data_IF_350522598253
#
_entry.id   IF_350522598253
#
_cell.length_a   1.000
_cell.length_b   1.000
_cell.length_c   1.000
_cell.angle_alpha   90.00
_cell.angle_beta   90.00
_cell.angle_gamma   90.00
#
_symmetry.space_group_name_H-M   'P 1'
#
loop_
_entity.id
_entity.type
_entity.pdbx_description
1 polymer ?
#
# COMPACT_ATOMS: atom_id res chain seq x y z
N UNK A 1 -19.04 -52.54 -27.38
CA UNK A 1 -18.55 -53.80 -28.28
C UNK A 1 -20.12 -53.73 -28.86
N UNK A 2 -20.03 -54.20 -30.26
CA UNK A 2 -21.17 -54.25 -31.16
C UNK A 2 -21.01 -56.15 -31.13
N UNK A 3 -22.12 -56.42 -31.21
CA UNK A 3 -22.45 -58.22 -30.87
C UNK A 3 -23.50 -58.70 -31.71
N UNK A 4 -23.31 -59.13 -32.62
CA UNK A 4 -24.25 -59.68 -33.42
C UNK A 4 -25.16 -60.55 -32.56
N UNK A 5 -26.75 -60.42 -33.02
CA UNK A 5 -27.75 -60.98 -32.37
C UNK A 5 -28.55 -61.88 -33.61
N UNK A 6 -28.91 -62.97 -33.04
CA UNK A 6 -29.24 -64.12 -33.56
C UNK A 6 -30.73 -64.50 -32.41
N UNK A 7 -32.04 -64.27 -32.85
CA UNK A 7 -33.22 -64.58 -32.25
C UNK A 7 -33.57 -64.01 -30.80
N UNK A 8 -33.14 -62.56 -30.87
CA UNK A 8 -32.61 -61.89 -29.78
C UNK A 8 -31.73 -62.37 -28.45
N UNK A 9 -31.21 -63.37 -29.41
CA UNK A 9 -29.94 -63.29 -27.87
C UNK A 9 -28.42 -63.37 -28.61
N UNK A 10 -27.50 -62.74 -28.11
CA UNK A 10 -25.95 -62.18 -28.50
C UNK A 10 -25.54 -63.52 -29.25
N UNK A 11 -24.63 -63.63 -30.50
CA UNK A 11 -24.21 -64.80 -30.54
C UNK A 11 -23.04 -65.06 -29.90
N UNK A 12 -23.04 -66.39 -29.28
CA UNK A 12 -21.25 -67.12 -28.78
C UNK A 12 -20.59 -67.22 -29.82
N UNK A 13 -19.14 -67.01 -29.36
CA UNK A 13 -18.03 -67.29 -29.94
C UNK A 13 -17.77 -68.18 -30.94
N UNK A 14 -18.34 -69.43 -30.63
CA UNK A 14 -18.56 -70.97 -31.03
C UNK A 14 -19.81 -70.81 -32.21
N UNK A 15 -20.55 -70.28 -31.89
CA UNK A 15 -21.90 -69.76 -32.88
C UNK A 15 -21.43 -69.21 -34.21
N UNK A 16 -20.76 -67.94 -34.04
CA UNK A 16 -19.99 -67.24 -34.91
C UNK A 16 -18.99 -68.45 -35.48
N UNK A 17 -18.03 -69.09 -35.44
CA UNK A 17 -16.98 -69.50 -36.07
C UNK A 17 -18.02 -70.73 -36.63
N UNK A 18 -18.99 -71.38 -36.32
CA UNK A 18 -19.80 -72.27 -37.72
C UNK A 18 -20.57 -71.37 -38.27
N UNK A 19 -20.59 -70.60 -38.85
CA UNK A 19 -21.07 -69.20 -39.90
C UNK A 19 -19.93 -69.63 -41.02
N UNK A 20 -20.87 -69.62 -42.44
CA UNK A 20 -20.36 -69.47 -43.53
C UNK A 20 -19.34 -68.53 -43.98
N UNK A 21 -18.31 -68.39 -44.88
CA UNK A 21 -17.39 -67.53 -44.74
C UNK A 21 -18.39 -66.23 -45.42
N UNK A 22 -19.52 -66.08 -45.87
CA UNK A 22 -20.20 -65.27 -46.36
C UNK A 22 -20.94 -64.50 -45.84
N UNK A 23 -21.72 -65.18 -44.61
CA UNK A 23 -22.09 -64.81 -43.87
C UNK A 23 -21.30 -63.54 -42.65
N UNK A 24 -19.91 -64.29 -42.60
CA UNK A 24 -18.82 -63.41 -41.62
C UNK A 24 -18.29 -62.28 -42.12
N UNK A 25 -18.33 -62.83 -43.81
CA UNK A 25 -17.83 -60.86 -44.40
C UNK A 25 -18.99 -59.91 -44.30
N UNK A 26 -20.44 -60.59 -44.38
CA UNK A 26 -21.57 -59.81 -44.56
C UNK A 26 -21.50 -58.85 -42.73
N UNK A 27 -21.61 -59.67 -41.32
CA UNK A 27 -21.54 -59.25 -40.69
C UNK A 27 -20.21 -58.17 -40.50
N UNK A 28 -18.98 -58.55 -40.43
CA UNK A 28 -18.00 -57.78 -40.53
C UNK A 28 -18.23 -56.40 -41.20
N UNK A 29 -19.10 -56.57 -42.41
CA UNK A 29 -19.15 -54.92 -42.78
C UNK A 29 -20.57 -54.34 -42.56
N UNK A 30 -21.33 -55.23 -41.98
CA UNK A 30 -22.56 -54.40 -40.89
C UNK A 30 -21.96 -53.58 -39.87
N UNK A 31 -20.85 -54.46 -39.52
CA UNK A 31 -20.42 -53.79 -38.09
C UNK A 31 -19.42 -52.67 -38.71
N UNK A 32 -18.65 -53.15 -39.64
CA UNK A 32 -18.22 -51.40 -39.95
C UNK A 32 -19.12 -50.15 -40.36
N UNK A 33 -19.76 -50.34 -41.28
CA UNK A 33 -20.74 -49.64 -41.49
C UNK A 33 -21.01 -49.12 -40.06
N UNK A 34 -21.74 -49.41 -38.92
CA UNK A 34 -22.52 -49.63 -37.62
C UNK A 34 -21.50 -48.52 -36.88
N UNK A 35 -19.87 -49.18 -37.07
CA UNK A 35 -18.87 -48.61 -35.87
C UNK A 35 -18.40 -46.84 -36.85
N UNK A 36 -18.64 -46.53 -37.90
CA UNK A 36 -18.58 -45.37 -38.61
C UNK A 36 -19.84 -44.41 -37.97
N UNK A 37 -20.94 -45.10 -37.99
CA UNK A 37 -22.43 -44.69 -37.49
C UNK A 37 -22.46 -44.17 -36.44
N UNK A 38 -21.65 -44.84 -35.14
CA UNK A 38 -21.92 -44.70 -33.77
C UNK A 38 -20.65 -43.35 -33.78
N UNK A 39 -19.35 -43.81 -34.66
CA UNK A 39 -18.41 -42.55 -34.43
C UNK A 39 -19.15 -41.37 -34.73
N UNK A 40 -19.55 -41.40 -36.10
CA UNK A 40 -20.29 -39.99 -36.58
C UNK A 40 -20.98 -39.53 -35.15
N UNK A 41 -21.63 -40.13 -34.87
CA UNK A 41 -23.10 -39.79 -33.74
C UNK A 41 -22.08 -39.51 -32.36
N UNK A 42 -20.95 -40.53 -32.10
CA UNK A 42 -20.45 -39.69 -30.89
C UNK A 42 -19.81 -38.67 -31.16
N UNK A 43 -19.35 -38.21 -32.34
CA UNK A 43 -18.41 -36.93 -32.25
C UNK A 43 -19.55 -35.85 -32.73
N UNK A 44 -20.99 -35.77 -33.25
CA UNK A 44 -21.71 -35.03 -32.80
C UNK A 44 -22.55 -34.78 -31.57
N UNK A 45 -22.47 -35.92 -30.55
CA UNK A 45 -22.93 -35.16 -29.17
C UNK A 45 -22.15 -34.56 -28.67
N UNK A 46 -20.67 -34.97 -29.13
CA UNK A 46 -19.45 -34.35 -28.02
C UNK A 46 -19.63 -32.45 -28.54
N UNK A 47 -19.61 -32.64 -29.76
CA UNK A 47 -20.16 -31.09 -30.67
C UNK A 47 -21.16 -30.73 -29.45
N UNK A 48 -22.13 -31.15 -29.37
CA UNK A 48 -23.14 -30.54 -28.70
C UNK A 48 -22.81 -30.17 -27.30
N UNK A 49 -22.39 -31.19 -26.61
CA UNK A 49 -21.97 -30.64 -25.38
C UNK A 49 -20.91 -30.05 -24.95
N UNK A 50 -20.38 -29.10 -26.38
CA UNK A 50 -19.30 -28.44 -26.10
C UNK A 50 -20.16 -27.21 -26.48
N UNK A 51 -20.96 -27.26 -26.63
CA UNK A 51 -21.66 -25.84 -27.11
C UNK A 51 -22.71 -25.69 -26.48
N UNK A 52 -23.13 -26.64 -25.77
CA UNK A 52 -24.53 -26.43 -24.29
C UNK A 52 -23.40 -25.82 -23.30
N UNK A 53 -21.82 -26.75 -23.11
CA UNK A 53 -21.40 -25.81 -22.19
C UNK A 53 -21.05 -24.18 -22.33
N UNK A 54 -20.67 -23.80 -23.36
CA UNK A 54 -20.28 -22.60 -23.68
C UNK A 54 -21.53 -22.17 -23.43
N UNK A 55 -22.85 -22.05 -23.84
CA UNK A 55 -24.10 -21.73 -23.95
C UNK A 55 -24.26 -21.39 -22.37
N UNK A 56 -24.21 -22.44 -21.31
CA UNK A 56 -24.21 -22.12 -19.53
C UNK A 56 -23.35 -21.44 -19.23
N UNK A 57 -21.93 -21.35 -19.64
CA UNK A 57 -21.04 -20.65 -19.24
C UNK A 57 -21.14 -18.84 -19.51
N UNK A 58 -21.73 -18.74 -20.82
CA UNK A 58 -21.70 -17.13 -20.98
C UNK A 58 -23.47 -16.71 -20.50
N UNK A 59 -24.56 -18.06 -20.49
CA UNK A 59 -25.81 -17.08 -19.42
C UNK A 59 -25.53 -17.30 -18.05
N UNK A 60 -24.64 -18.01 -17.33
CA UNK A 60 -23.80 -17.36 -15.98
C UNK A 60 -22.82 -16.21 -15.86
N UNK A 61 -22.26 -16.25 -16.67
CA UNK A 61 -21.63 -14.91 -16.56
C UNK A 61 -22.59 -13.19 -16.96
N UNK A 62 -23.67 -13.67 -17.43
CA UNK A 62 -24.48 -12.52 -17.97
C UNK A 62 -25.59 -12.34 -17.04
N UNK A 63 -25.85 -13.47 -16.07
CA UNK A 63 -26.43 -13.44 -14.49
C UNK A 63 -25.68 -13.03 -13.92
N UNK A 64 -24.27 -13.27 -13.35
CA UNK A 64 -23.27 -12.75 -12.67
C UNK A 64 -23.49 -11.19 -12.51
N UNK A 65 -22.66 -10.74 -13.73
CA UNK A 65 -22.67 -9.15 -14.32
C UNK A 65 -24.44 -8.64 -14.33
N UNK A 66 -25.60 -9.45 -14.18
CA UNK A 66 -27.11 -8.53 -14.34
C UNK A 66 -26.79 -8.29 -12.98
N UNK A 67 -26.10 -9.37 -11.76
CA UNK A 67 -26.67 -9.35 -10.16
C UNK A 67 -25.83 -8.32 -9.60
N UNK A 68 -24.52 -8.30 -9.89
CA UNK A 68 -23.44 -7.00 -9.76
C UNK A 68 -23.27 -5.73 -10.30
N UNK A 69 -23.96 -5.99 -11.63
CA UNK A 69 -24.17 -4.10 -12.34
C UNK A 69 -23.96 -3.28 -11.74
N UNK A 70 -25.52 -3.42 -11.04
CA UNK A 70 -26.52 -2.47 -9.90
C UNK A 70 -25.77 -1.63 -9.24
N UNK A 71 -24.38 -2.22 -8.50
CA UNK A 71 -23.75 -1.92 -7.53
C UNK A 71 -22.77 -1.28 -7.93
N UNK A 72 -22.10 -1.40 -9.54
CA UNK A 72 -20.90 -0.66 -9.95
C UNK A 72 -21.39 0.82 -10.19
N UNK A 73 -22.90 0.80 -11.17
CA UNK A 73 -24.03 1.67 -11.17
C UNK A 73 -24.16 2.88 -10.32
N UNK A 74 -24.18 2.40 -9.34
CA UNK A 74 -24.29 3.23 -8.06
C UNK A 74 -22.46 3.71 -7.96
N UNK A 75 -21.79 3.35 -7.72
CA UNK A 75 -20.45 3.93 -7.80
C UNK A 75 -19.86 4.63 -8.62
N UNK A 76 -19.84 4.33 -10.03
CA UNK A 76 -19.40 4.73 -11.10
C UNK A 76 -19.52 6.67 -11.11
N UNK A 77 -20.88 6.82 -11.07
CA UNK A 77 -21.32 8.49 -11.07
C UNK A 77 -20.29 9.05 -9.91
N UNK A 78 -19.89 8.23 -9.05
CA UNK A 78 -19.19 8.85 -7.97
C UNK A 78 -17.54 9.28 -7.96
N UNK A 79 -17.12 8.39 -9.16
CA UNK A 79 -16.13 8.32 -9.09
C UNK A 79 -15.74 8.67 -10.43
N UNK A 80 -16.40 9.22 -11.21
CA UNK A 80 -16.26 9.23 -12.69
C UNK A 80 -15.29 10.37 -13.07
N UNK A 81 -14.93 11.13 -12.02
CA UNK A 81 -14.01 12.08 -12.87
C UNK A 81 -12.65 11.40 -12.30
N UNK A 82 -12.22 10.45 -11.70
CA UNK A 82 -11.18 9.36 -11.18
C UNK A 82 -11.24 8.42 -12.20
N UNK A 83 -10.13 8.45 -13.60
CA UNK A 83 -10.27 7.20 -14.51
C UNK A 83 -9.86 6.21 -13.67
N UNK A 84 -8.69 6.15 -13.12
CA UNK A 84 -8.06 5.09 -12.58
C UNK A 84 -8.83 4.63 -11.91
N UNK A 85 -10.08 4.85 -10.88
CA UNK A 85 -11.00 4.26 -9.74
C UNK A 85 -11.80 3.40 -11.17
N UNK A 86 -12.37 4.53 -12.23
CA UNK A 86 -13.21 3.48 -12.83
C UNK A 86 -12.63 2.41 -14.12
N UNK A 87 -11.12 2.31 -14.24
CA UNK A 87 -10.78 1.04 -14.52
C UNK A 87 -10.12 -0.06 -13.99
N UNK A 88 -10.45 0.66 -12.49
CA UNK A 88 -10.08 -0.24 -11.54
C UNK A 88 -11.31 -1.32 -11.00
N UNK A 89 -12.73 -0.51 -11.12
CA UNK A 89 -13.66 -1.09 -11.36
C UNK A 89 -14.33 -2.19 -12.66
N UNK A 90 -13.50 -1.85 -14.02
CA UNK A 90 -13.89 -2.40 -14.54
C UNK A 90 -12.82 -3.98 -14.79
N UNK A 91 -11.34 -3.56 -14.21
CA UNK A 91 -10.89 -5.08 -13.83
C UNK A 91 -11.49 -5.99 -13.04
N UNK A 92 -12.13 -4.97 -11.48
CA UNK A 92 -13.15 -6.18 -11.11
C UNK A 92 -13.98 -7.00 -11.44
N UNK A 93 -14.95 -6.33 -11.96
CA UNK A 93 -16.18 -6.99 -13.04
C UNK A 93 -16.07 -7.71 -13.75
N UNK A 94 -14.44 -7.89 -14.86
CA UNK A 94 -13.46 -8.95 -15.45
C UNK A 94 -13.27 -10.29 -14.48
N UNK A 95 -12.43 -9.77 -13.38
CA UNK A 95 -11.80 -10.77 -12.38
C UNK A 95 -13.11 -11.38 -11.64
N UNK A 96 -14.57 -10.78 -11.15
CA UNK A 96 -15.38 -12.05 -10.76
C UNK A 96 -15.96 -12.90 -11.89
N UNK A 97 -15.84 -12.22 -13.20
CA UNK A 97 -16.83 -13.08 -14.21
C UNK A 97 -15.30 -14.27 -14.11
N UNK A 98 -14.56 -14.32 -14.33
CA UNK A 98 -13.52 -15.30 -14.73
C UNK A 98 -13.12 -15.99 -13.45
N UNK A 99 -13.83 -16.01 -12.46
CA UNK A 99 -13.83 -17.08 -10.69
C UNK A 99 -15.20 -17.57 -10.83
N UNK A 100 -16.04 -17.26 -11.59
CA UNK A 100 -17.57 -17.79 -11.16
C UNK A 100 -17.63 -19.05 -10.84
N UNK A 101 -16.69 -19.75 -11.09
CA UNK A 101 -16.66 -21.64 -10.85
C UNK A 101 -15.83 -21.64 -9.28
N UNK A 102 -15.01 -20.79 -9.09
CA UNK A 102 -14.41 -21.12 -7.44
C UNK A 102 -15.44 -20.04 -6.56
N UNK A 103 -16.54 -18.92 -7.12
CA UNK A 103 -17.53 -18.99 -6.39
C UNK A 103 -18.73 -20.27 -5.97
N UNK A 104 -18.99 -20.63 -7.13
CA UNK A 104 -20.02 -21.54 -7.11
C UNK A 104 -19.41 -23.17 -6.39
N UNK A 105 -18.06 -23.31 -6.48
CA UNK A 105 -17.33 -24.69 -5.63
C UNK A 105 -17.60 -24.71 -4.34
N UNK A 106 -18.43 -23.70 -3.64
CA UNK A 106 -18.21 -23.44 -2.32
C UNK A 106 -19.90 -24.10 -2.12
N UNK A 107 -21.01 -24.07 -2.87
CA UNK A 107 -22.20 -25.02 -2.46
C UNK A 107 -22.08 -26.12 -2.71
N UNK A 108 -21.11 -27.33 -2.44
CA UNK A 108 -20.88 -28.70 -2.90
C UNK A 108 -20.98 -28.70 -1.37
N UNK A 109 -21.24 -29.74 -0.59
CA UNK A 109 -20.75 -29.97 1.10
C UNK A 109 -19.67 -31.44 0.98
N UNK A 110 -18.63 -30.39 1.36
CA UNK A 110 -16.85 -31.26 1.62
C UNK A 110 -17.46 -32.60 2.56
N UNK A 111 -17.17 -33.42 2.34
CA UNK A 111 -17.33 -34.55 2.92
C UNK A 111 -15.95 -34.01 4.20
N UNK A 112 -16.21 -34.09 5.07
CA UNK A 112 -14.97 -33.95 5.82
C UNK A 112 -14.56 -35.27 6.54
N UNK A 113 -13.79 -35.58 6.49
CA UNK A 113 -12.82 -36.61 6.99
C UNK A 113 -12.51 -36.56 8.37
N UNK A 114 -12.77 -36.80 9.41
CA UNK A 114 -12.20 -36.58 10.52
C UNK A 114 -10.56 -36.68 10.85
N UNK A 115 -10.31 -35.66 11.34
CA UNK A 115 -8.62 -35.61 11.25
C UNK A 115 -7.74 -34.68 10.61
N UNK A 116 -8.52 -34.56 9.07
CA UNK A 116 -7.80 -33.85 8.07
C UNK A 116 -9.03 -32.27 7.74
N UNK A 117 -8.54 -31.17 8.89
CA UNK A 117 -9.22 -30.23 8.36
C UNK A 117 -8.72 -29.21 7.31
N UNK A 118 -9.68 -29.64 6.21
CA UNK A 118 -9.11 -29.06 4.57
C UNK A 118 -9.22 -27.78 5.38
N UNK A 119 -8.35 -26.48 5.17
CA UNK A 119 -8.61 -25.42 4.85
C UNK A 119 -9.42 -25.20 3.78
N UNK A 120 -10.77 -25.01 4.39
CA UNK A 120 -11.65 -24.39 3.15
C UNK A 120 -11.17 -22.91 2.73
N UNK A 121 -10.87 -23.05 1.55
CA UNK A 121 -10.47 -21.65 1.09
C UNK A 121 -11.77 -20.96 0.84
N UNK A 122 -12.70 -20.18 1.95
CA UNK A 122 -13.79 -19.29 1.75
C UNK A 122 -13.01 -18.66 0.61
N UNK A 123 -13.66 -18.61 -0.99
CA UNK A 123 -12.94 -17.47 -1.35
C UNK A 123 -12.96 -16.37 -1.05
N UNK A 124 -11.51 -15.53 -1.01
CA UNK A 124 -11.39 -14.75 -0.17
C UNK A 124 -11.51 -13.43 -0.61
N UNK A 125 -12.69 -12.24 -1.07
CA UNK A 125 -13.24 -11.45 -1.15
C UNK A 125 -11.84 -10.23 -1.09
N UNK A 126 -10.69 -10.70 -0.22
CA UNK A 126 -10.07 -9.36 0.08
C UNK A 126 -9.70 -8.44 -0.78
N UNK A 127 -9.48 -9.43 -1.80
CA UNK A 127 -8.76 -8.81 -2.82
C UNK A 127 -9.38 -7.96 -4.02
N UNK A 128 -10.65 -7.76 -3.16
CA UNK A 128 -11.33 -6.66 -3.94
C UNK A 128 -11.34 -5.39 -2.58
N UNK A 129 -11.03 -5.66 -1.48
CA UNK A 129 -11.32 -4.42 -0.38
C UNK A 129 -9.93 -3.46 -0.61
N UNK A 130 -10.54 -2.11 -0.59
CA UNK A 130 -9.56 -1.19 -0.49
C UNK A 130 -8.24 -1.12 1.05
N UNK A 131 -7.43 -0.76 0.30
CA UNK A 131 -6.54 0.04 1.64
C UNK A 131 -6.12 1.35 1.24
N UNK A 132 -7.04 2.04 2.26
CA UNK A 132 -6.65 3.38 2.31
C UNK A 132 -5.11 3.86 2.45
N UNK A 133 -4.01 4.43 2.43
CA UNK A 133 -2.77 4.35 2.64
C UNK A 133 -3.02 5.93 3.41
N UNK A 134 -3.89 6.82 2.64
CA UNK A 134 -3.90 8.38 3.61
C UNK A 134 -4.95 8.84 4.01
N UNK A 135 -5.64 9.40 5.21
CA UNK A 135 -6.87 9.90 5.19
C UNK A 135 -6.74 11.45 5.38
N UNK A 136 -6.61 12.12 4.76
CA UNK A 136 -6.32 13.63 4.91
C UNK A 136 -7.86 14.36 4.68
N UNK A 137 -9.02 14.16 4.72
CA UNK A 137 -10.78 14.12 4.89
C UNK A 137 -10.47 15.09 6.05
N UNK A 138 -9.91 15.19 6.75
CA UNK A 138 -10.01 16.55 8.57
C UNK A 138 -9.29 17.13 8.21
N UNK A 139 -7.94 17.10 6.84
CA UNK A 139 -7.07 17.97 6.74
C UNK A 139 -7.71 19.49 6.24
N UNK A 140 -7.81 20.91 7.36
CA UNK A 140 -7.95 22.45 6.36
C UNK A 140 -6.80 22.45 5.49
N UNK A 141 -6.50 22.43 5.02
CA UNK A 141 -5.46 22.71 3.72
C UNK A 141 -4.58 21.95 3.49
N UNK A 142 -3.43 22.61 3.19
CA UNK A 142 -2.24 21.36 2.77
C UNK A 142 -1.83 20.64 4.20
N UNK A 143 -1.37 19.61 4.19
CA UNK A 143 -0.78 18.33 5.01
C UNK A 143 0.70 19.04 5.92
N UNK A 144 0.73 19.20 6.77
CA UNK A 144 1.98 19.79 7.48
C UNK A 144 2.72 18.64 8.40
N UNK A 145 3.54 17.51 8.01
CA UNK A 145 3.89 16.46 9.02
C UNK A 145 5.43 16.63 9.27
N UNK A 146 5.44 16.58 11.01
CA UNK A 146 6.96 16.88 11.18
C UNK A 146 7.09 15.15 11.46
N UNK A 147 8.26 14.68 11.47
CA UNK A 147 8.65 13.16 11.60
C UNK A 147 9.94 13.15 12.13
N UNK A 148 10.02 13.01 13.29
CA UNK A 148 11.12 13.09 14.41
C UNK A 148 11.70 11.73 14.30
N UNK A 149 11.33 10.73 13.72
CA UNK A 149 12.35 9.48 13.25
C UNK A 149 12.12 9.06 11.84
N UNK A 150 13.10 9.76 11.40
CA UNK A 150 13.00 9.75 9.67
C UNK A 150 13.70 8.81 9.12
N UNK A 151 13.41 7.59 9.93
CA UNK A 151 13.90 5.76 9.09
C UNK A 151 13.43 5.72 7.90
N UNK A 152 14.33 4.96 7.11
CA UNK A 152 13.68 4.51 5.66
C UNK A 152 12.22 4.32 5.47
N UNK A 153 12.13 2.94 6.45
CA UNK A 153 10.56 2.62 6.77
C UNK A 153 9.51 4.06 7.19
N UNK A 154 9.94 4.63 7.66
CA UNK A 154 8.83 5.81 8.59
C UNK A 154 9.01 6.91 7.19
N UNK A 155 9.77 7.28 6.56
CA UNK A 155 9.52 8.39 5.20
C UNK A 155 8.79 7.62 4.05
N UNK A 156 9.20 6.47 3.63
CA UNK A 156 9.09 5.85 2.59
C UNK A 156 8.04 5.44 2.70
N UNK A 157 7.65 4.72 3.91
CA UNK A 157 6.38 3.25 4.38
C UNK A 157 7.36 1.73 4.15
N UNK A 158 6.12 0.78 4.41
CA UNK A 158 6.64 -1.05 4.51
C UNK A 158 5.96 -1.34 4.32
N UNK A 159 6.44 -2.62 3.42
CA UNK A 159 5.21 -3.61 3.34
C UNK A 159 5.29 -4.56 4.63
N UNK A 160 4.44 -5.33 5.25
CA UNK A 160 4.70 -5.57 6.47
C UNK A 160 4.27 -7.16 6.25
N UNK A 161 4.80 -7.98 7.31
CA UNK A 161 4.73 -9.48 6.53
C UNK A 161 4.16 -10.54 7.73
N UNK A 162 3.12 -11.38 7.60
CA UNK A 162 2.64 -12.07 8.74
C UNK A 162 3.58 -13.94 8.62
N UNK A 163 4.30 -13.87 9.65
CA UNK A 163 4.63 -14.79 9.96
C UNK A 163 3.98 -16.10 10.53
N UNK A 164 3.67 -16.91 9.53
CA UNK A 164 3.11 -18.41 9.68
C UNK A 164 3.90 -19.33 9.74
N UNK A 165 4.26 -20.28 10.71
CA UNK A 165 4.54 -21.69 10.38
C UNK A 165 6.19 -21.07 9.70
N UNK A 166 7.05 -20.49 10.10
CA UNK A 166 8.17 -20.04 8.87
C UNK A 166 7.61 -19.74 8.11
N UNK A 167 7.03 -19.46 7.24
CA UNK A 167 6.54 -19.14 6.02
C UNK A 167 5.86 -17.41 6.25
N UNK A 168 6.49 -16.69 5.41
CA UNK A 168 6.40 -14.80 5.34
C UNK A 168 5.12 -14.80 4.23
N UNK A 169 4.11 -14.44 4.93
CA UNK A 169 2.87 -14.07 3.34
C UNK A 169 2.90 -12.34 3.81
N UNK A 170 2.53 -11.89 2.62
CA UNK A 170 2.04 -10.62 2.81
C UNK A 170 0.84 -10.20 1.82
N UNK A 171 -0.14 -9.23 1.83
CA UNK A 171 -1.14 -9.00 0.93
C UNK A 171 -0.92 -7.56 0.97
N UNK A 172 -1.85 -6.85 -0.22
CA UNK A 172 -1.74 -5.49 -0.11
C UNK A 172 -2.38 -4.52 0.75
N UNK A 173 -3.26 -5.21 1.79
CA UNK A 173 -3.43 -4.47 3.21
C UNK A 173 -2.23 -4.27 3.92
N UNK A 174 -1.45 -4.93 4.00
CA UNK A 174 -0.15 -4.72 4.48
C UNK A 174 0.97 -3.81 4.34
N UNK A 175 0.87 -3.20 2.86
CA UNK A 175 1.08 -1.97 2.39
C UNK A 175 1.15 -0.74 3.64
N UNK A 176 1.90 0.47 4.59
CA UNK A 176 2.07 1.49 5.41
C UNK A 176 2.47 1.95 5.01
N UNK A 177 2.06 3.87 4.31
CA UNK A 177 2.33 4.82 4.57
C UNK A 177 3.32 5.07 4.86
N UNK A 178 4.62 5.86 4.45
CA UNK A 178 5.22 7.08 5.12
C UNK A 178 5.05 8.43 5.51
N UNK A 179 5.99 8.89 6.52
CA UNK A 179 5.68 10.51 6.03
C UNK A 179 5.56 11.18 4.62
N UNK A 180 6.30 10.92 3.81
CA UNK A 180 5.95 11.49 2.42
C UNK A 180 4.66 11.35 1.59
N UNK A 181 3.85 10.32 1.99
CA UNK A 181 3.26 9.73 0.97
C UNK A 181 2.14 10.93 2.43
N UNK A 182 2.33 10.74 3.88
CA UNK A 182 1.41 11.60 4.31
C UNK A 182 1.46 13.21 4.03
N UNK A 183 2.45 13.57 4.00
CA UNK A 183 2.91 15.07 3.88
C UNK A 183 2.66 15.56 2.07
N UNK A 184 2.18 14.44 1.19
CA UNK A 184 2.27 14.88 -0.20
C UNK A 184 0.98 15.76 -0.18
N UNK A 185 1.27 17.04 -1.48
CA UNK A 185 0.63 18.17 -1.71
C UNK A 185 0.87 19.42 -0.36
N UNK A 186 1.52 19.06 0.19
CA UNK A 186 2.23 19.83 1.62
C UNK A 186 3.36 20.17 1.70
N UNK A 187 3.32 20.04 3.25
CA UNK A 187 5.38 20.11 3.78
C UNK A 187 5.27 19.08 4.63
N UNK A 188 6.44 18.19 4.33
CA UNK A 188 7.20 17.72 5.57
C UNK A 188 8.72 18.19 5.93
N UNK A 189 8.79 18.11 7.39
CA UNK A 189 9.21 19.30 7.92
C UNK A 189 10.46 17.68 8.63
N UNK A 190 11.70 17.73 8.48
CA UNK A 190 12.55 16.67 8.61
C UNK A 190 13.42 17.21 9.77
N UNK A 191 14.28 16.54 11.19
CA UNK A 191 15.42 17.09 11.12
C UNK A 191 16.87 16.79 10.75
N UNK A 192 17.79 17.18 10.17
CA UNK A 192 18.75 16.83 9.25
C UNK A 192 19.61 16.23 9.97
N UNK A 193 20.04 16.73 11.32
CA UNK A 193 20.66 15.34 11.75
C UNK A 193 20.18 13.74 12.11
N UNK A 194 18.95 13.50 12.21
CA UNK A 194 18.21 12.74 12.27
C UNK A 194 18.29 12.05 10.94
N UNK A 195 18.10 12.74 9.89
CA UNK A 195 17.44 12.16 8.31
C UNK A 195 19.81 11.85 8.21
N UNK A 196 20.30 12.48 8.55
CA UNK A 196 21.62 11.82 7.84
C UNK A 196 22.18 11.15 8.86
N UNK A 197 22.24 10.42 10.36
CA UNK A 197 22.66 9.30 10.98
C UNK A 197 21.30 8.42 10.31
N UNK A 198 20.41 8.36 9.75
CA UNK A 198 19.70 7.33 9.70
C UNK A 198 19.68 7.08 8.27
N UNK A 199 20.45 5.42 8.38
CA UNK A 199 21.00 5.06 7.15
C UNK A 199 20.37 4.73 5.69
N UNK A 200 20.45 5.06 4.92
CA UNK A 200 19.74 4.99 3.43
C UNK A 200 18.63 6.45 3.26
N UNK A 201 18.35 6.86 4.34
CA UNK A 201 17.04 7.73 4.49
C UNK A 201 17.52 9.22 3.83
N UNK A 202 18.49 9.34 3.60
CA UNK A 202 19.09 11.15 3.05
C UNK A 202 19.55 10.68 1.02
N UNK A 203 19.29 9.10 0.86
CA UNK A 203 20.56 9.09 -0.35
C UNK A 203 18.31 8.70 -1.15
N UNK A 204 17.81 8.63 -0.33
CA UNK A 204 16.63 7.97 -0.96
C UNK A 204 15.76 9.10 -0.65
N UNK A 205 15.52 10.25 0.16
CA UNK A 205 15.37 11.17 -0.32
C UNK A 205 15.43 11.88 -1.33
N UNK A 206 16.57 12.23 -1.37
CA UNK A 206 17.32 12.91 -2.71
C UNK A 206 16.54 12.15 -4.35
N UNK A 207 16.89 10.85 -4.02
CA UNK A 207 16.23 10.10 -5.17
C UNK A 207 14.69 10.37 -5.28
N UNK A 208 13.67 10.59 -4.31
CA UNK A 208 12.36 10.96 -4.13
C UNK A 208 12.08 12.25 -4.97
N UNK A 209 13.02 12.95 -4.35
CA UNK A 209 13.37 14.50 -4.71
C UNK A 209 12.99 14.64 -6.40
N UNK A 210 14.54 14.01 -6.48
CA UNK A 210 15.14 14.04 -7.94
C UNK A 210 14.04 13.15 -9.00
N UNK A 211 13.56 11.92 -8.51
CA UNK A 211 12.21 11.85 -9.73
C UNK A 211 10.73 11.88 -9.64
N UNK A 212 10.57 12.61 -9.02
CA UNK A 212 8.81 13.24 -8.09
C UNK A 212 8.34 12.29 -7.99
N UNK A 213 8.41 11.27 -7.19
CA UNK A 213 7.91 10.06 -6.78
C UNK A 213 8.27 9.53 -5.43
N UNK A 214 7.41 8.36 -4.92
CA UNK A 214 7.81 7.53 -4.00
C UNK A 214 7.50 6.19 -3.93
N UNK A 215 8.65 5.85 -3.78
CA UNK A 215 8.41 4.11 -3.61
C UNK A 215 8.29 3.18 -2.94
N UNK A 216 7.85 2.27 -2.46
CA UNK A 216 7.59 1.47 -1.53
C UNK A 216 8.39 0.18 -1.76
N UNK A 217 9.66 0.23 -1.12
CA UNK A 217 10.71 -0.80 -1.48
C UNK A 217 10.99 -1.20 0.16
N UNK A 218 11.15 -2.69 -0.66
CA UNK A 218 11.56 -3.49 0.98
C UNK A 218 13.59 -3.61 0.66
N UNK A 219 13.94 -2.52 1.78
CA UNK A 219 15.28 -2.56 1.67
C UNK A 219 16.17 -3.60 1.60
N UNK A 220 15.43 -5.01 2.33
CA UNK A 220 16.01 -6.48 2.59
C UNK A 220 16.29 -7.01 1.37
N UNK A 221 15.43 -7.10 0.47
CA UNK A 221 15.34 -7.17 -0.85
C UNK A 221 15.84 -6.30 -1.88
N UNK A 222 16.54 -5.04 -1.63
CA UNK A 222 16.87 -3.75 -2.43
C UNK A 222 18.72 -4.62 -1.99
N UNK A 223 19.28 -4.60 -0.94
CA UNK A 223 20.46 -5.33 -0.38
C UNK A 223 20.65 -7.29 -0.49
N UNK A 224 19.37 -7.78 -1.05
CA UNK A 224 19.60 -9.25 -1.06
C UNK A 224 19.68 -9.93 0.03
N UNK A 225 19.48 -9.36 1.58
CA UNK A 225 19.21 -9.86 2.38
C UNK A 225 18.74 -11.05 2.98
N UNK A 226 17.03 -11.46 2.18
CA UNK A 226 16.32 -11.59 2.15
C UNK A 226 15.98 -12.57 1.09
N UNK A 227 15.19 -13.74 0.42
CA UNK A 227 14.51 -13.79 -0.33
C UNK A 227 12.97 -14.14 -0.07
N UNK A 228 12.65 -13.17 -0.35
CA UNK A 228 10.94 -13.25 -0.13
C UNK A 228 10.57 -12.73 -1.30
N UNK A 229 9.64 -13.31 -1.65
CA UNK A 229 8.53 -12.54 -2.60
C UNK A 229 7.30 -11.36 -1.75
N UNK A 230 8.06 -9.95 -2.74
CA UNK A 230 7.73 -9.18 -2.00
C UNK A 230 6.53 -8.02 -2.97
N UNK A 231 5.12 -7.60 -2.44
CA UNK A 231 4.50 -6.91 -3.33
C UNK A 231 5.29 -5.87 -3.98
N UNK A 232 4.89 -5.06 -4.89
CA UNK A 232 5.83 -4.02 -5.68
C UNK A 232 4.87 -2.78 -5.87
N UNK A 233 4.34 -2.09 -5.08
CA UNK A 233 3.34 -1.06 -5.12
C UNK A 233 3.94 -0.06 -6.32
N UNK A 234 2.60 0.41 -7.00
CA UNK A 234 2.93 1.58 -8.25
C UNK A 234 3.44 2.69 -7.26
N UNK A 235 4.28 3.17 -7.95
CA UNK A 235 4.99 4.62 -7.24
C UNK A 235 3.76 5.52 -7.49
N UNK A 236 4.28 6.69 -5.86
CA UNK A 236 3.35 7.65 -5.98
C UNK A 236 3.51 8.56 -6.14
N UNK A 237 3.40 9.34 -7.30
CA UNK A 237 3.59 10.80 -7.85
C UNK A 237 4.03 11.97 -6.44
N UNK A 238 4.89 12.11 -6.27
CA UNK A 238 5.56 13.59 -4.76
C UNK A 238 5.24 14.91 -5.12
N UNK A 239 4.45 15.60 -4.55
CA UNK A 239 4.03 17.15 -4.65
C UNK A 239 4.46 17.14 -3.42
N UNK A 240 5.81 17.18 -2.52
CA UNK A 240 6.16 17.76 -1.38
C UNK A 240 6.96 18.59 -1.30
N UNK A 241 7.03 19.65 0.11
CA UNK A 241 7.69 20.77 -0.10
C UNK A 241 8.53 20.14 1.09
N UNK A 242 9.46 20.10 1.37
CA UNK A 242 10.73 19.39 2.38
C UNK A 242 11.20 20.37 2.91
N UNK A 243 11.33 20.59 4.54
CA UNK A 243 11.99 21.59 5.27
C UNK A 243 13.13 20.45 6.21
N UNK A 244 14.25 20.96 5.99
CA UNK A 244 15.46 20.54 6.79
C UNK A 244 15.80 21.28 7.79
N UNK A 245 15.72 20.83 9.17
CA UNK A 245 16.10 21.92 10.23
C UNK A 245 17.45 21.73 10.82
N UNK A 246 18.34 21.86 11.36
CA UNK A 246 19.55 21.56 11.65
C UNK A 246 20.49 22.70 12.31
N UNK A 247 21.08 22.43 12.43
CA UNK A 247 22.73 23.54 13.23
C UNK A 247 23.36 23.72 12.17
N UNK A 248 23.94 25.38 12.23
CA UNK A 248 24.52 25.47 10.92
C UNK A 248 25.71 24.82 10.32
N UNK A 249 26.13 23.69 11.28
CA UNK A 249 27.22 23.14 10.72
C UNK A 249 26.92 22.02 9.70
N UNK A 250 25.51 21.38 9.93
CA UNK A 250 25.08 20.25 9.25
C UNK A 250 24.86 21.02 7.59
N UNK A 251 24.20 21.87 7.87
CA UNK A 251 24.19 22.68 6.15
C UNK A 251 25.47 22.90 6.01
N UNK A 252 26.45 23.24 6.46
CA UNK A 252 27.95 23.28 5.55
C UNK A 252 28.53 22.58 5.50
N UNK A 253 27.95 21.36 5.94
CA UNK A 253 28.93 19.87 5.34
C UNK A 253 27.90 19.21 4.73
N UNK A 254 26.53 19.80 4.53
CA UNK A 254 26.25 19.23 3.27
C UNK A 254 26.58 19.87 2.01
N UNK A 255 26.61 21.25 1.79
CA UNK A 255 27.14 22.20 1.13
C UNK A 255 28.46 21.98 0.68
N UNK A 256 29.53 21.52 1.41
CA UNK A 256 30.47 20.84 1.02
C UNK A 256 30.72 20.21 0.63
N UNK A 257 29.94 18.86 0.97
CA UNK A 257 30.49 17.25 0.66
C UNK A 257 29.05 16.65 -0.04
N UNK A 258 27.78 16.87 -0.24
CA UNK A 258 26.76 17.00 -0.97
C UNK A 258 26.49 17.66 -2.10
N UNK A 259 27.08 17.71 -3.43
CA UNK A 259 27.16 18.26 -5.08
C UNK A 259 25.51 18.44 -5.19
N UNK A 260 24.78 17.61 -4.85
CA UNK A 260 23.14 17.73 -5.26
C UNK A 260 22.65 18.58 -4.25
N UNK A 261 22.99 19.05 -3.10
CA UNK A 261 22.27 19.57 -1.83
C UNK A 261 22.16 21.13 -2.33
N UNK A 262 22.27 21.56 -3.07
CA UNK A 262 22.28 23.27 -3.57
C UNK A 262 21.07 22.84 -4.36
N UNK A 263 21.18 21.84 -5.35
CA UNK A 263 19.62 21.35 -6.42
C UNK A 263 18.93 21.31 -5.95
N UNK A 264 18.49 20.28 -4.96
CA UNK A 264 17.16 20.00 -4.18
C UNK A 264 16.46 21.34 -3.20
N UNK A 265 17.87 21.81 -2.53
CA UNK A 265 17.08 22.38 -0.74
C UNK A 265 18.14 24.22 -1.56
N UNK A 266 17.20 24.64 -2.09
CA UNK A 266 17.28 25.76 -3.17
C UNK A 266 17.49 27.14 -1.51
N UNK A 267 16.46 27.21 -1.34
CA UNK A 267 16.29 28.27 0.23
C UNK A 267 17.06 28.19 1.34
N UNK A 268 18.02 28.93 2.17
CA UNK A 268 18.41 28.78 3.44
C UNK A 268 17.50 29.80 4.23
N UNK A 269 17.21 29.67 5.34
CA UNK A 269 16.55 30.34 6.65
C UNK A 269 17.89 30.10 7.70
N UNK A 270 17.90 31.30 7.92
CA UNK A 270 18.77 31.78 9.03
C UNK A 270 17.34 32.54 10.16
N UNK A 271 18.38 31.43 11.45
CA UNK A 271 17.54 32.20 12.37
C UNK A 271 19.11 32.15 13.24
N UNK A 272 18.76 34.15 13.74
CA UNK A 272 19.57 34.84 14.45
C UNK A 272 19.83 34.56 15.99
N UNK A 273 20.75 34.29 16.47
CA UNK A 273 20.69 33.30 17.70
C UNK A 273 20.88 34.75 18.66
N UNK A 274 20.82 36.25 18.36
CA UNK A 274 20.52 37.40 18.76
C UNK A 274 19.60 38.33 18.24
N UNK A 275 18.72 39.43 19.02
CA UNK A 275 18.25 40.17 18.74
C UNK A 275 18.52 41.32 19.18
N UNK A 276 17.91 42.49 18.55
CA UNK A 276 18.41 44.22 19.26
C UNK A 276 17.94 44.54 20.20
N UNK A 277 18.82 44.73 21.26
CA UNK A 277 17.58 45.03 22.85
C UNK A 277 17.28 46.55 22.39
N UNK A 278 15.99 46.16 21.83
CA UNK A 278 15.14 47.18 22.05
C UNK A 278 13.82 47.51 22.62
N UNK A 279 13.46 48.58 23.11
CA UNK A 279 11.93 48.50 23.75
C UNK A 279 10.94 47.91 23.40
N UNK A 280 10.44 47.33 22.13
CA UNK A 280 9.94 46.71 21.85
C UNK A 280 10.31 45.00 21.60
N UNK A 281 11.55 44.69 21.79
CA UNK A 281 12.51 43.50 21.92
C UNK A 281 12.13 42.92 23.51
N UNK A 282 12.08 43.93 24.38
CA UNK A 282 12.13 43.67 25.75
C UNK A 282 10.63 43.40 26.10
N UNK A 283 9.95 44.05 25.46
CA UNK A 283 8.15 44.20 25.92
C UNK A 283 7.52 42.93 25.35
N UNK A 284 8.31 42.45 24.14
CA UNK A 284 8.05 41.15 23.40
C UNK A 284 8.50 39.90 24.14
N UNK A 285 9.81 40.17 24.86
CA UNK A 285 10.39 39.38 25.58
C UNK A 285 9.97 39.06 27.10
N UNK A 286 9.16 39.95 27.31
CA UNK A 286 8.35 40.19 28.85
C UNK A 286 7.01 38.98 28.71
N UNK A 287 6.48 39.44 27.32
CA UNK A 287 5.40 38.82 26.67
C UNK A 287 5.47 37.25 27.06
N UNK A 288 6.58 36.99 25.75
CA UNK A 288 6.91 35.17 26.02
C UNK A 288 7.21 34.97 27.56
N UNK A 289 7.78 35.56 28.66
CA UNK A 289 8.11 34.68 30.02
C UNK A 289 6.70 34.80 30.10
N UNK A 290 5.83 35.43 30.22
CA UNK A 290 4.58 35.29 31.02
C UNK A 290 3.88 34.31 30.34
N UNK A 291 3.50 34.43 28.69
CA UNK A 291 2.95 33.39 27.64
C UNK A 291 3.81 31.48 28.44
N UNK A 292 5.02 31.74 28.78
CA UNK A 292 5.33 30.18 29.16
C UNK A 292 4.82 30.25 30.44
N UNK A 293 5.15 30.68 31.39
CA UNK A 293 4.29 30.81 32.52
C UNK A 293 3.14 30.08 32.92
N UNK A 294 2.12 30.56 31.53
CA UNK A 294 1.17 30.15 31.74
C UNK A 294 1.10 29.18 31.11
N UNK A 295 1.41 28.86 29.73
CA UNK A 295 1.22 27.39 29.02
C UNK A 295 1.80 26.27 29.55
N UNK A 296 3.14 26.46 30.88
CA UNK A 296 3.41 25.56 31.79
C UNK A 296 2.83 25.33 33.30
N UNK A 297 1.89 26.22 33.36
CA UNK A 297 1.44 26.19 34.60
C UNK A 297 2.18 26.63 35.97
N UNK A 298 3.02 27.58 35.63
CA UNK A 298 4.55 27.99 36.32
C UNK A 298 4.06 29.26 37.19
N UNK A 299 5.11 29.27 38.42
CA UNK A 299 4.95 30.74 39.20
C UNK A 299 4.60 31.76 38.06
N UNK A 300 4.12 33.02 38.00
CA UNK A 300 4.90 34.33 37.10
C UNK A 300 5.17 34.93 38.19
N UNK A 301 5.99 35.52 36.98
CA UNK A 301 7.02 36.50 37.15
C UNK A 301 6.91 38.04 37.80
N UNK A 302 7.68 38.69 39.09
CA UNK A 302 7.20 39.82 39.22
C UNK A 302 7.78 40.70 38.25
N UNK A 303 7.87 41.75 38.32
CA UNK A 303 8.20 42.87 36.75
C UNK A 303 10.08 42.80 37.40
N UNK A 304 10.70 42.48 38.94
CA UNK A 304 11.75 42.44 39.29
C UNK A 304 12.33 41.37 38.56
N UNK A 305 11.98 40.04 38.51
CA UNK A 305 12.32 38.99 38.01
C UNK A 305 12.18 39.05 36.68
N UNK A 306 11.05 39.70 36.12
CA UNK A 306 11.21 39.46 34.13
C UNK A 306 12.51 40.27 33.91
N UNK A 307 12.92 42.02 34.78
CA UNK A 307 13.84 42.39 34.31
C UNK A 307 15.29 42.01 34.89
N UNK A 308 15.37 40.96 35.20
CA UNK A 308 16.46 39.73 35.79
C UNK A 308 16.73 38.89 34.93
N UNK A 309 15.41 38.41 34.39
CA UNK A 309 15.97 37.72 33.01
C UNK A 309 16.63 38.20 31.83
N UNK A 310 15.59 39.51 31.46
CA UNK A 310 16.44 39.96 30.36
C UNK A 310 17.86 40.51 30.62
N UNK A 311 18.11 40.98 31.62
CA UNK A 311 19.80 41.38 31.69
C UNK A 311 20.32 40.27 31.82
N UNK A 312 19.98 38.97 32.16
CA UNK A 312 20.87 37.54 31.78
C UNK A 312 20.76 37.84 31.03
N UNK A 313 19.45 37.33 29.53
CA UNK A 313 19.70 37.23 28.32
C UNK A 313 20.65 38.39 27.57
N UNK A 314 20.81 39.80 27.79
CA UNK A 314 21.88 40.38 27.66
C UNK A 314 23.10 40.53 28.14
N UNK A 315 24.05 39.35 28.91
CA UNK A 315 24.53 39.01 29.70
C UNK A 315 25.29 37.75 28.39
N UNK A 316 24.05 36.43 28.55
CA UNK A 316 24.32 35.84 27.27
C UNK A 316 25.30 36.11 25.69
N UNK A 317 24.79 37.37 25.44
CA UNK A 317 25.26 37.94 24.02
C UNK A 317 26.17 38.39 24.38
N UNK A 318 26.79 39.04 25.31
CA UNK A 318 28.06 40.10 25.77
C UNK A 318 28.34 40.85 25.27
N UNK A 319 26.80 41.33 24.73
CA UNK A 319 26.62 42.73 24.04
C UNK A 319 25.38 43.35 24.61
N UNK A 320 25.48 44.58 24.85
CA UNK A 320 24.28 45.06 25.98
C UNK A 320 23.39 46.04 24.72
N UNK A 321 23.70 45.81 23.83
CA UNK A 321 22.87 46.55 22.56
C UNK A 321 21.91 45.03 21.41
N UNK A 322 22.55 43.76 22.21
CA UNK A 322 21.60 42.45 22.03
C UNK A 322 20.87 41.78 22.78
N UNK A 323 19.99 40.90 22.91
CA UNK A 323 19.07 39.83 23.36
C UNK A 323 19.99 38.56 22.91
N UNK A 324 19.90 38.26 23.75
CA UNK A 324 19.53 36.36 23.10
C UNK A 324 18.31 36.13 22.16
N UNK A 325 18.52 35.23 21.74
CA UNK A 325 17.26 34.55 20.64
C UNK A 325 16.84 32.95 21.35
N UNK A 326 18.09 32.60 21.99
CA UNK A 326 17.82 31.17 22.43
C UNK A 326 16.99 31.20 23.64
N UNK A 327 15.42 30.62 22.98
CA UNK A 327 14.68 31.19 23.88
C UNK A 327 14.87 29.45 24.65
N UNK A 328 15.36 28.59 24.45
CA UNK A 328 15.27 27.38 25.28
C UNK A 328 16.29 27.65 26.91
N UNK A 329 16.90 28.69 26.41
CA UNK A 329 18.00 28.84 27.33
C UNK A 329 17.00 29.85 28.99
N UNK A 330 16.70 30.48 28.62
CA UNK A 330 15.49 31.25 28.85
C UNK A 330 14.42 30.39 29.66
N UNK A 331 13.56 29.70 28.74
CA UNK A 331 12.69 29.08 29.36
C UNK A 331 13.31 28.03 30.51
N UNK A 332 14.51 27.38 30.31
CA UNK A 332 14.75 26.37 31.03
C UNK A 332 15.08 27.30 32.46
N UNK A 333 15.19 28.40 32.63
CA UNK A 333 16.01 29.50 33.37
C UNK A 333 14.57 29.63 34.11
N UNK A 334 13.35 29.71 33.70
CA UNK A 334 12.22 30.54 33.94
C UNK A 334 11.27 28.93 34.87
N UNK A 335 11.70 27.50 34.25
CA UNK A 335 11.39 26.69 34.93
C UNK A 335 12.23 26.06 35.99
N UNK A 336 13.17 26.57 36.15
CA UNK A 336 14.60 26.53 37.36
C UNK A 336 14.03 27.42 38.36
N UNK A 337 13.59 28.53 38.11
CA UNK A 337 12.90 29.71 39.19
C UNK A 337 12.03 29.19 39.53
N UNK A 338 11.17 28.70 39.35
CA UNK A 338 9.35 28.39 39.62
C UNK A 338 9.62 27.11 40.62
N UNK A 339 10.76 26.55 40.29
CA UNK A 339 10.72 25.58 41.54
C UNK A 339 11.01 25.57 42.54
N UNK A 340 11.90 27.06 42.94
CA UNK A 340 12.39 27.29 44.13
C UNK A 340 11.94 28.55 44.47
#
# INVERSE_FOLDING_TARGET
VLVPVKDEKPLTQEDYEKLSHAKKARIEKDSAVLHKRIKEVMQDVRRLEEEMRVQIADMEKAVLLFAIGHLFEELEPKYREYERVIAHFERCKKDLVGRIDELRAQKEPQITIPGLTPQSQEPSFDRYLVNQLIDNSQCQGAPVVYEANPTYFNLFGRIEHIVQMGNATTNFQMIKAGALHRANGGYLILDCREVLFNLFSYEALKRCIRNKEVKIEDIAEQYRMIATVTLKPQPVPLDCKIILIGTPLFYYLLLQFDPDFRKYFKVKVDFDQMMKNTWENIQQYALFIGSKCTEEKLRHFDPSAVARTIEHATRLTEDQQRLSARFLDITDLIREASFY
#
